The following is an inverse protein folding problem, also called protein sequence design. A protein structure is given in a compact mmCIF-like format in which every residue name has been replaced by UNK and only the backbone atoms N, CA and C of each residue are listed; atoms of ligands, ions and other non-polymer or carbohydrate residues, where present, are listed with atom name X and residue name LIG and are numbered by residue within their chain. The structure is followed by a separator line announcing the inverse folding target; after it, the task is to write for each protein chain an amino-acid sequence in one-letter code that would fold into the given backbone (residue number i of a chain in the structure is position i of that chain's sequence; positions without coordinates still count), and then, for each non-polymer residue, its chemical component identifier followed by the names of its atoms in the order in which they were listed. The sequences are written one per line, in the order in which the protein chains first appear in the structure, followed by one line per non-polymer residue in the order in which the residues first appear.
data_IF_672305293295
#
_entry.id   IF_672305293295
#
_cell.length_a   1.000
_cell.length_b   1.000
_cell.length_c   1.000
_cell.angle_alpha   90.00
_cell.angle_beta   90.00
_cell.angle_gamma   90.00
#
_symmetry.space_group_name_H-M   'P 1'
#
loop_
_entity.id
_entity.type
_entity.pdbx_description
1 polymer ?
#
# COMPACT_ATOMS: atom_id res chain seq x y z
N UNK A 1 14.28 -15.34 19.71
CA UNK A 1 14.17 -14.66 18.70
C UNK A 1 13.14 -14.74 17.50
N UNK A 2 13.42 -16.11 16.29
CA UNK A 2 12.67 -16.70 15.43
C UNK A 2 11.45 -17.17 16.33
N UNK A 3 10.70 -17.63 17.39
CA UNK A 3 9.60 -18.55 17.91
C UNK A 3 8.51 -16.90 17.95
N UNK A 4 9.70 -15.94 18.89
CA UNK A 4 8.57 -15.08 19.13
C UNK A 4 7.85 -13.93 17.65
N UNK A 5 9.02 -13.74 16.67
CA UNK A 5 8.21 -13.41 15.60
C UNK A 5 7.32 -14.60 14.56
N UNK A 6 7.36 -15.71 14.87
CA UNK A 6 6.41 -16.68 14.05
C UNK A 6 5.18 -16.61 14.52
N UNK A 7 5.17 -16.39 16.00
CA UNK A 7 3.82 -16.22 17.16
C UNK A 7 3.22 -14.67 16.89
N UNK A 8 4.58 -13.84 16.40
CA UNK A 8 3.49 -11.85 15.62
C UNK A 8 3.00 -12.61 14.86
N UNK A 9 3.64 -13.20 13.35
CA UNK A 9 3.22 -13.49 12.60
C UNK A 9 1.80 -14.39 12.27
N UNK A 10 1.81 -14.96 13.26
CA UNK A 10 0.52 -16.24 12.90
C UNK A 10 -1.00 -14.92 13.84
N UNK A 11 -0.39 -14.67 14.92
CA UNK A 11 -1.44 -13.38 15.56
C UNK A 11 -1.73 -12.32 14.23
N UNK A 12 -1.59 -11.62 13.88
CA UNK A 12 -1.66 -11.07 12.73
C UNK A 12 -2.48 -11.92 11.52
N UNK A 13 -2.23 -12.59 11.21
CA UNK A 13 -2.61 -13.61 9.82
C UNK A 13 -3.99 -14.23 10.65
N UNK A 14 -4.45 -14.18 11.86
CA UNK A 14 -6.10 -14.03 12.05
C UNK A 14 -6.64 -13.35 11.65
N UNK A 15 -6.08 -11.73 11.33
CA UNK A 15 -6.93 -11.31 10.50
C UNK A 15 -6.08 -10.52 9.54
N UNK A 16 -5.72 -11.38 8.29
CA UNK A 16 -4.38 -11.08 7.32
C UNK A 16 -5.11 -9.85 6.80
N UNK A 17 -6.24 -9.58 6.31
CA UNK A 17 -6.78 -8.72 5.45
C UNK A 17 -6.68 -7.62 5.88
N UNK A 18 -6.68 -7.30 7.48
CA UNK A 18 -6.65 -6.23 7.98
C UNK A 18 -5.17 -5.76 8.59
N UNK A 19 -4.57 -6.51 8.84
CA UNK A 19 -2.47 -6.55 9.00
C UNK A 19 -1.90 -6.84 8.00
N UNK A 20 -2.12 -6.87 7.08
CA UNK A 20 -1.54 -6.98 5.73
C UNK A 20 -0.35 -6.41 5.57
N UNK A 21 -0.35 -4.89 5.98
CA UNK A 21 0.97 -4.03 5.59
C UNK A 21 1.64 -4.64 6.69
N UNK A 22 1.46 -4.84 7.70
CA UNK A 22 2.44 -5.05 9.14
C UNK A 22 2.73 -6.48 8.74
N UNK A 23 2.37 -7.27 8.11
CA UNK A 23 3.01 -8.56 7.99
C UNK A 23 4.09 -8.32 6.44
N UNK A 24 4.07 -7.74 5.31
CA UNK A 24 4.17 -7.51 4.61
C UNK A 24 5.84 -6.49 4.99
N UNK A 25 5.54 -5.47 5.81
CA UNK A 25 6.74 -4.96 6.60
C UNK A 25 7.60 -5.96 7.07
N UNK A 26 6.86 -6.96 8.02
CA UNK A 26 7.61 -7.66 8.55
C UNK A 26 8.31 -8.60 7.56
N UNK A 27 8.31 -9.43 6.81
CA UNK A 27 8.24 -9.97 5.61
C UNK A 27 9.20 -9.20 4.95
N UNK A 28 9.64 -8.00 4.28
CA UNK A 28 10.65 -7.04 3.71
C UNK A 28 11.92 -6.93 4.54
N UNK A 29 11.65 -7.08 6.18
CA UNK A 29 12.49 -7.02 7.14
C UNK A 29 12.78 -5.69 7.37
N UNK A 30 12.08 -4.95 7.39
CA UNK A 30 12.09 -3.45 7.24
C UNK A 30 11.75 -2.50 8.61
N UNK A 31 10.68 -3.82 9.45
CA UNK A 31 9.88 -3.75 10.50
C UNK A 31 10.83 -3.63 11.93
N UNK A 32 11.21 -2.05 12.46
CA UNK A 32 11.69 -2.21 13.91
C UNK A 32 10.35 -2.61 14.83
N UNK A 33 10.07 -3.56 15.39
CA UNK A 33 8.91 -3.28 17.20
C UNK A 33 9.37 -2.43 18.09
N UNK A 34 8.82 -1.55 17.90
CA UNK A 34 8.64 -0.72 19.22
C UNK A 34 8.12 -1.43 20.71
N UNK A 35 7.01 -1.97 20.61
CA UNK A 35 6.31 -2.49 21.71
C UNK A 35 5.50 -3.63 20.90
N UNK A 36 5.69 -4.73 21.48
CA UNK A 36 4.62 -5.94 21.74
C UNK A 36 4.50 -6.54 22.90
N UNK A 37 2.98 -6.54 22.91
CA UNK A 37 2.34 -7.43 24.36
C UNK A 37 1.09 -8.37 23.87
N UNK A 38 0.43 -8.70 25.09
CA UNK A 38 -0.85 -9.42 23.99
C UNK A 38 -1.88 -8.67 23.80
N UNK A 39 -1.94 -7.50 24.54
CA UNK A 39 -3.02 -6.52 23.76
C UNK A 39 -2.64 -6.00 22.83
N UNK A 40 -1.45 -5.79 22.06
CA UNK A 40 -1.56 -5.17 20.57
C UNK A 40 -0.06 -5.20 20.59
N UNK A 41 0.54 -4.33 19.40
CA UNK A 41 1.16 -4.35 18.55
C UNK A 41 1.79 -2.76 17.93
N UNK A 42 2.77 -2.59 18.39
CA UNK A 42 3.45 -0.88 17.34
C UNK A 42 4.70 -1.03 16.91
N UNK A 43 4.35 -1.54 15.45
CA UNK A 43 5.70 -1.44 14.91
C UNK A 43 6.34 0.01 14.29
N UNK A 44 7.15 0.38 13.41
CA UNK A 44 7.86 1.26 12.48
C UNK A 44 8.53 0.67 11.52
N UNK A 45 7.91 1.03 10.34
CA UNK A 45 8.51 0.95 9.11
C UNK A 45 9.98 1.44 8.44
N UNK A 46 10.63 1.49 8.62
CA UNK A 46 11.84 2.24 8.21
C UNK A 46 12.05 2.62 6.93
N UNK A 47 11.32 1.90 5.88
CA UNK A 47 11.43 2.58 4.13
C UNK A 47 10.49 3.74 3.91
N UNK A 48 9.39 4.02 4.71
CA UNK A 48 8.57 5.14 4.80
C UNK A 48 8.47 5.15 5.64
N UNK A 49 9.41 5.47 7.19
CA UNK A 49 9.06 6.24 8.21
C UNK A 49 7.55 6.57 8.79
N UNK A 50 6.88 4.91 8.76
CA UNK A 50 5.85 5.48 9.45
C UNK A 50 5.28 4.40 10.66
N UNK A 51 4.58 4.59 11.23
CA UNK A 51 4.30 3.37 12.76
C UNK A 51 2.79 2.51 11.95
N UNK A 52 2.95 1.46 12.60
CA UNK A 52 1.50 0.41 12.32
C UNK A 52 1.08 0.41 13.82
N UNK A 53 0.22 0.77 14.32
CA UNK A 53 -0.79 0.39 15.78
C UNK A 53 -1.75 -0.57 15.61
N UNK A 54 -1.82 -1.78 16.13
CA UNK A 54 -2.88 -2.31 16.09
C UNK A 54 -3.30 -2.86 18.28
N UNK A 55 -4.10 -2.75 18.48
CA UNK A 55 -4.73 -2.96 19.73
C UNK A 55 -5.99 -3.34 20.01
N UNK A 56 -6.02 -4.07 21.43
CA UNK A 56 -7.37 -4.71 21.86
C UNK A 56 -7.33 -3.91 23.36
N UNK A 57 -6.57 -3.01 23.35
CA UNK A 57 -6.96 -2.16 24.90
C UNK A 57 -6.33 -1.18 25.06
N UNK A 58 -6.81 -0.23 25.78
CA UNK A 58 -6.63 1.42 25.30
C UNK A 58 -5.18 1.39 26.26
N UNK A 59 -4.85 0.97 27.23
CA UNK A 59 -3.37 0.67 28.62
C UNK A 59 -2.69 0.57 27.57
N UNK A 60 -2.89 -0.08 26.30
CA UNK A 60 -1.48 -0.33 25.23
C UNK A 60 -1.14 0.95 24.69
N UNK A 61 -2.94 1.36 24.04
CA UNK A 61 -2.47 2.24 23.24
C UNK A 61 -1.84 3.59 24.21
N UNK A 62 -1.84 3.89 24.94
CA UNK A 62 -1.27 5.26 25.48
C UNK A 62 0.36 5.13 25.67
N UNK A 63 0.88 3.57 25.94
CA UNK A 63 2.49 2.97 25.94
C UNK A 63 2.55 3.35 24.80
N UNK A 64 1.63 3.09 23.49
CA UNK A 64 2.14 2.84 21.96
C UNK A 64 1.96 4.40 21.66
N UNK A 65 1.62 4.99 21.57
CA UNK A 65 1.50 6.46 21.22
C UNK A 65 2.71 7.34 22.02
N UNK A 66 2.82 7.21 23.29
CA UNK A 66 3.88 7.57 23.74
C UNK A 66 5.51 7.10 23.34
N UNK A 67 5.62 6.33 22.35
CA UNK A 67 6.60 6.21 21.80
C UNK A 67 6.60 6.08 19.97
N UNK A 68 5.57 7.24 20.08
CA UNK A 68 5.60 7.71 18.63
C UNK A 68 6.29 8.92 18.46
N UNK A 69 7.16 9.54 17.33
CA UNK A 69 7.53 10.64 17.34
C UNK A 69 6.49 11.61 16.34
N UNK A 70 6.39 13.17 17.00
CA UNK A 70 5.82 13.65 16.16
C UNK A 70 6.07 14.00 14.73
N UNK A 71 4.82 14.36 13.87
CA UNK A 71 5.56 14.36 12.79
C UNK A 71 5.36 13.32 11.72
N UNK A 72 4.61 12.27 12.33
CA UNK A 72 5.63 10.82 11.60
C UNK A 72 3.68 10.37 11.08
N UNK A 73 3.85 9.77 10.04
CA UNK A 73 2.16 9.11 9.63
C UNK A 73 2.23 7.82 10.63
N UNK A 74 0.73 7.60 11.26
CA UNK A 74 0.74 6.67 12.04
C UNK A 74 -0.91 5.97 11.18
N UNK A 75 -0.61 4.56 11.18
CA UNK A 75 -1.73 3.17 10.86
C UNK A 75 -2.16 2.97 11.55
N UNK A 76 -3.54 3.23 11.97
CA UNK A 76 -4.52 2.30 13.25
C UNK A 76 -5.42 1.63 12.63
N UNK A 77 -5.17 0.27 12.87
CA UNK A 77 -5.89 -0.79 12.23
C UNK A 77 -7.25 -1.27 13.14
N UNK A 78 -7.75 -0.42 13.35
CA UNK A 78 -9.34 -0.13 14.83
C UNK A 78 -9.17 1.26 14.97
N UNK A 79 -10.69 0.92 14.52
CA UNK A 79 -11.80 2.44 14.91
C UNK A 79 -11.78 2.94 16.13
N UNK A 80 -11.18 2.61 17.01
CA UNK A 80 -11.39 2.93 18.39
C UNK A 80 -10.15 3.66 18.74
N UNK A 81 -9.02 3.28 18.49
CA UNK A 81 -7.79 3.61 18.41
C UNK A 81 -8.06 5.25 17.78
N UNK A 82 -8.69 5.72 17.03
CA UNK A 82 -8.77 6.98 16.12
C UNK A 82 -8.77 8.55 16.40
N UNK A 83 -9.72 8.44 17.91
CA UNK A 83 -10.21 9.53 18.75
C UNK A 83 -8.79 9.83 19.33
N UNK A 84 -8.54 8.98 20.12
CA UNK A 84 -7.22 9.02 20.84
C UNK A 84 -5.56 9.47 20.72
N UNK A 85 -5.51 8.68 19.02
CA UNK A 85 -4.33 8.52 17.98
C UNK A 85 -4.17 10.66 17.53
N UNK A 86 -5.52 10.96 16.81
CA UNK A 86 -5.76 11.78 16.21
C UNK A 86 -5.35 12.78 16.97
N UNK A 87 -5.89 13.22 18.08
CA UNK A 87 -5.70 13.73 19.55
C UNK A 87 -4.45 14.04 19.95
N UNK A 88 -3.97 13.09 20.17
CA UNK A 88 -2.66 13.38 20.66
C UNK A 88 -1.77 13.53 19.94
N UNK A 89 -1.32 13.07 18.47
CA UNK A 89 -0.19 13.31 17.56
C UNK A 89 -1.20 14.85 16.46
N UNK A 90 -2.40 15.31 16.77
CA UNK A 90 -2.80 16.26 16.03
C UNK A 90 -2.65 15.79 14.49
N UNK A 91 -3.18 14.68 14.15
CA UNK A 91 -3.28 14.03 12.62
C UNK A 91 -4.19 14.33 11.95
N UNK A 92 -4.21 14.44 10.79
CA UNK A 92 -5.48 13.99 9.75
C UNK A 92 -5.47 13.49 9.13
N UNK A 93 -6.83 12.47 9.32
CA UNK A 93 -7.12 11.19 8.64
C UNK A 93 -7.51 10.55 6.98
N UNK A 94 -7.50 9.57 6.91
CA UNK A 94 -7.53 9.00 4.96
C UNK A 94 -7.80 7.84 5.80
N UNK A 95 -8.85 7.11 5.00
CA UNK A 95 -9.58 5.73 5.31
C UNK A 95 -9.17 5.07 4.39
N UNK A 96 -8.80 3.84 4.20
CA UNK A 96 -8.13 2.86 3.16
C UNK A 96 -8.82 1.13 3.26
N UNK A 97 -9.58 0.40 2.67
CA UNK A 97 -9.61 -0.96 2.41
C UNK A 97 -8.03 -1.72 2.11
N UNK A 98 -7.63 -2.49 2.88
CA UNK A 98 -6.48 -3.24 2.00
C UNK A 98 -7.51 -4.53 1.07
N UNK A 99 -7.06 -4.45 0.09
CA UNK A 99 -7.13 -5.43 -0.96
C UNK A 99 -5.65 -6.17 -1.24
N UNK A 100 -5.64 -7.62 -1.31
CA UNK A 100 -5.22 -8.77 -0.95
C UNK A 100 -5.35 -9.43 -2.46
N UNK A 101 -4.41 -10.22 -3.39
CA UNK A 101 -4.57 -11.09 -3.90
C UNK A 101 -4.04 -11.98 -3.84
N UNK A 102 -4.43 -13.17 -3.33
CA UNK A 102 -4.15 -14.64 -2.50
C UNK A 102 -4.12 -15.72 -3.50
N UNK A 103 -4.17 -15.39 -4.92
CA UNK A 103 -4.17 -16.74 -6.08
C UNK A 103 -2.47 -16.86 -6.31
N UNK A 104 -2.01 -17.95 -7.11
CA UNK A 104 -0.79 -18.32 -7.19
C UNK A 104 -0.45 -17.73 -8.23
N UNK A 105 -1.33 -17.29 -9.28
CA UNK A 105 -0.93 -17.45 -10.52
C UNK A 105 -1.80 -15.56 -10.82
N UNK A 106 -0.74 -14.92 -11.79
CA UNK A 106 -2.21 -13.65 -11.54
C UNK A 106 -3.21 -13.61 -12.81
N UNK A 107 -4.14 -12.55 -12.45
CA UNK A 107 -5.39 -13.02 -13.46
C UNK A 107 -5.21 -13.02 -14.46
N UNK A 108 -6.37 -13.49 -15.35
CA UNK A 108 -6.64 -13.82 -16.29
C UNK A 108 -6.18 -13.02 -17.42
N UNK A 109 -5.91 -12.92 -18.63
CA UNK A 109 -5.96 -11.31 -19.79
C UNK A 109 -7.30 -11.66 -19.88
N UNK A 110 -8.07 -10.18 -20.26
CA UNK A 110 -9.16 -9.94 -20.69
C UNK A 110 -8.87 -9.33 -21.94
N UNK A 111 -8.74 -9.69 -23.47
CA UNK A 111 -8.24 -9.29 -24.68
C UNK A 111 -6.91 -9.05 -25.02
N UNK A 112 -6.82 -8.17 -25.70
CA UNK A 112 -5.16 -7.27 -26.07
C UNK A 112 -5.04 -6.59 -24.96
N UNK A 113 -3.71 -6.49 -24.74
CA UNK A 113 -2.57 -6.20 -23.80
C UNK A 113 -2.25 -4.42 -24.41
N UNK A 114 -1.95 -3.81 -23.79
CA UNK A 114 -0.33 -2.87 -24.01
C UNK A 114 0.79 -3.23 -23.68
N UNK A 115 1.74 -2.98 -24.27
CA UNK A 115 2.96 -3.12 -24.31
C UNK A 115 3.41 -2.50 -22.46
N UNK A 116 3.95 -3.98 -21.39
CA UNK A 116 4.02 -2.83 -20.70
C UNK A 116 5.54 -3.66 -19.85
N UNK A 117 6.42 -2.21 -19.54
CA UNK A 117 7.66 -2.09 -19.70
C UNK A 117 7.95 -1.26 -18.40
N UNK A 118 9.09 -1.57 -17.57
CA UNK A 118 9.58 -0.38 -16.38
C UNK A 118 10.02 0.64 -17.02
N UNK A 119 9.26 1.65 -16.67
CA UNK A 119 9.80 3.35 -16.80
C UNK A 119 11.06 3.51 -15.89
N UNK A 120 12.36 3.96 -17.06
CA UNK A 120 13.19 4.79 -16.08
C UNK A 120 13.05 6.23 -16.25
N UNK A 121 13.72 6.96 -15.58
CA UNK A 121 13.87 8.31 -15.02
C UNK A 121 13.42 9.32 -16.42
N UNK A 122 14.37 8.67 -17.54
CA UNK A 122 13.57 9.69 -18.44
C UNK A 122 12.23 10.18 -19.05
N UNK A 123 11.38 8.86 -18.60
CA UNK A 123 9.99 9.22 -18.25
C UNK A 123 9.30 10.73 -17.50
N UNK A 124 10.12 10.54 -16.42
CA UNK A 124 10.04 11.49 -15.38
C UNK A 124 9.00 12.66 -15.76
N UNK A 125 9.11 13.28 -16.83
CA UNK A 125 8.39 14.42 -17.32
C UNK A 125 7.00 14.06 -17.85
N UNK A 126 6.89 13.21 -18.53
CA UNK A 126 5.35 12.33 -18.77
C UNK A 126 4.83 11.75 -17.59
N UNK A 127 5.36 11.05 -16.56
CA UNK A 127 4.49 10.83 -15.45
C UNK A 127 4.36 12.03 -14.81
N UNK A 128 4.98 12.56 -14.19
CA UNK A 128 5.15 13.32 -12.88
C UNK A 128 4.25 14.77 -13.19
N UNK A 129 3.10 14.82 -13.84
CA UNK A 129 1.83 15.70 -14.06
C UNK A 129 0.67 15.27 -13.84
N UNK A 130 0.88 13.45 -14.11
CA UNK A 130 -0.22 13.05 -13.79
C UNK A 130 -0.41 12.50 -12.22
N UNK A 131 0.44 12.78 -11.74
CA UNK A 131 0.50 11.70 -10.42
C UNK A 131 0.66 12.41 -9.04
N UNK A 132 -0.65 13.17 -8.33
CA UNK A 132 -0.72 14.38 -7.30
C UNK A 132 -0.29 16.07 -8.03
N UNK A 133 0.93 16.10 -7.62
CA UNK A 133 1.56 16.96 -7.83
C UNK A 133 2.72 17.15 -8.04
N UNK A 134 3.35 18.74 -8.29
CA UNK A 134 5.09 18.46 -8.59
C UNK A 134 6.03 17.75 -7.47
N UNK A 135 5.52 18.12 -6.00
CA UNK A 135 6.09 17.71 -5.40
C UNK A 135 6.59 15.74 -4.86
N UNK A 136 5.74 15.41 -5.69
CA UNK A 136 6.24 13.51 -5.86
C UNK A 136 6.81 13.41 -6.97
N UNK A 137 7.45 14.18 -7.89
CA UNK A 137 8.23 14.33 -8.46
C UNK A 137 9.79 13.31 -8.26
N UNK A 138 10.12 13.96 -7.09
CA UNK A 138 11.69 12.95 -6.41
C UNK A 138 10.95 11.96 -6.01
N UNK A 139 9.90 11.17 -5.46
CA UNK A 139 9.50 10.51 -5.17
C UNK A 139 9.17 9.15 -6.22
N UNK A 140 8.40 9.93 -7.69
CA UNK A 140 8.58 8.80 -8.64
C UNK A 140 9.59 8.81 -9.17
N UNK A 141 10.95 9.61 -9.34
CA UNK A 141 12.14 9.60 -9.76
C UNK A 141 12.69 8.10 -8.98
N UNK A 142 12.94 8.49 -7.63
CA UNK A 142 13.02 7.39 -6.63
C UNK A 142 12.59 5.59 -7.03
N UNK A 143 11.23 5.76 -7.31
CA UNK A 143 10.56 4.37 -7.57
C UNK A 143 11.09 3.92 -9.12
N UNK A 144 11.43 5.02 -9.87
CA UNK A 144 11.74 4.78 -11.32
C UNK A 144 12.87 3.70 -11.12
N UNK A 145 13.90 4.57 -10.27
CA UNK A 145 15.18 3.97 -10.19
C UNK A 145 15.37 2.61 -9.83
N UNK A 146 14.45 2.26 -9.08
CA UNK A 146 14.43 1.15 -8.23
C UNK A 146 13.68 0.42 -9.62
N UNK A 147 13.60 0.23 -10.51
CA UNK A 147 12.86 -0.62 -11.36
C UNK A 147 10.93 -0.59 -11.70
N UNK A 148 10.32 -0.17 -10.14
CA UNK A 148 9.50 -0.60 -9.20
C UNK A 148 8.02 0.30 -10.43
N UNK A 149 8.37 1.25 -11.10
CA UNK A 149 7.57 1.76 -11.76
C UNK A 149 7.14 1.61 -13.77
N UNK A 150 5.85 0.86 -14.05
CA UNK A 150 5.78 0.04 -15.00
C UNK A 150 4.57 1.17 -16.01
N UNK A 151 5.10 1.44 -16.95
CA UNK A 151 4.05 2.43 -18.44
C UNK A 151 3.56 1.32 -18.95
N UNK A 152 2.53 1.78 -19.55
CA UNK A 152 1.87 0.92 -20.61
C UNK A 152 1.61 1.54 -21.40
N UNK A 153 2.14 1.39 -23.09
CA UNK A 153 2.84 1.74 -24.33
C UNK A 153 1.36 1.31 -25.66
N UNK A 154 1.16 2.42 -26.47
CA UNK A 154 0.35 2.17 -26.72
C UNK A 154 0.45 3.17 -28.58
N UNK A 155 1.04 2.33 -29.36
CA UNK A 155 1.76 3.21 -30.05
C UNK A 155 3.62 3.84 -30.05
N UNK A 156 4.08 3.62 -28.95
CA UNK A 156 4.75 4.54 -28.30
C UNK A 156 4.67 5.18 -27.11
N UNK A 157 3.04 5.84 -27.56
CA UNK A 157 2.79 6.67 -26.24
C UNK A 157 2.39 6.35 -24.93
N UNK A 158 2.65 6.87 -23.99
CA UNK A 158 1.96 6.57 -22.70
C UNK A 158 0.67 6.86 -22.72
N UNK A 159 -0.15 5.43 -22.10
CA UNK A 159 -1.04 5.20 -22.02
C UNK A 159 -1.54 5.31 -20.68
N UNK A 160 -0.63 4.73 -19.62
CA UNK A 160 -0.73 4.89 -18.27
C UNK A 160 0.37 4.19 -17.72
N UNK A 161 0.04 3.99 -16.31
CA UNK A 161 1.71 3.79 -15.08
C UNK A 161 0.82 3.14 -13.75
N UNK A 162 1.96 2.25 -13.43
CA UNK A 162 1.40 1.39 -11.95
C UNK A 162 2.67 1.29 -11.27
N UNK A 163 2.97 1.23 -10.08
CA UNK A 163 4.00 1.18 -9.34
C UNK A 163 3.80 0.57 -7.95
N UNK A 164 5.00 0.50 -7.45
CA UNK A 164 5.00 -0.08 -6.09
C UNK A 164 5.35 0.99 -4.88
N UNK A 165 4.67 1.47 -4.04
CA UNK A 165 4.91 2.69 -2.79
C UNK A 165 6.22 1.74 -1.94
N UNK A 166 6.78 2.73 -1.35
CA UNK A 166 7.97 2.59 -0.81
C UNK A 166 7.47 1.61 0.61
N UNK A 167 5.84 1.48 1.11
CA UNK A 167 5.76 0.84 1.76
C UNK A 167 5.20 -0.57 1.66
N UNK A 168 5.52 -0.89 0.34
CA UNK A 168 5.21 -2.16 -0.08
C UNK A 168 4.17 -2.54 -0.64
N UNK A 169 2.75 -1.36 -0.59
CA UNK A 169 1.66 -1.80 -1.54
C UNK A 169 2.35 -1.59 -2.82
N UNK A 170 1.28 -2.04 -3.94
CA UNK A 170 1.15 -1.54 -5.23
C UNK A 170 -0.01 -0.40 -5.52
N UNK A 171 0.22 0.11 -6.20
CA UNK A 171 -0.96 1.80 -6.18
C UNK A 171 0.18 2.69 -7.78
N UNK A 172 0.02 3.61 -7.43
CA UNK A 172 0.82 5.05 -8.15
C UNK A 172 -0.36 4.63 -9.23
N UNK A 173 -1.34 4.17 -10.06
CA UNK A 173 -1.99 4.10 -10.96
C UNK A 173 -2.56 5.12 -11.44
N UNK A 174 -2.29 5.22 -12.45
CA UNK A 174 -3.52 6.38 -13.13
C UNK A 174 -3.29 5.89 -15.03
N UNK A 175 -4.63 5.55 -15.59
CA UNK A 175 -4.35 5.66 -17.28
C UNK A 175 -4.97 6.97 -17.71
N UNK A 176 -4.26 7.38 -18.53
CA UNK A 176 -4.00 8.77 -19.13
C UNK A 176 -5.98 9.02 -20.13
N UNK A 177 -6.34 10.56 -19.48
CA UNK A 177 -7.51 10.56 -19.98
C UNK A 177 -8.00 9.79 -21.48
N UNK A 178 -7.10 10.17 -22.64
CA UNK A 178 -7.23 9.31 -24.35
C UNK A 178 -7.47 8.11 -24.13
N UNK A 179 -6.75 7.52 -23.52
CA UNK A 179 -6.96 5.83 -23.16
C UNK A 179 -7.28 4.78 -21.89
N UNK A 180 -8.70 5.90 -21.35
CA UNK A 180 -9.54 5.45 -20.36
C UNK A 180 -10.85 4.24 -20.99
N UNK A 181 -11.11 3.50 -20.02
CA UNK A 181 -12.38 2.97 -20.61
C UNK A 181 -11.56 2.07 -21.87
N UNK A 182 -10.64 1.56 -21.59
CA UNK A 182 -9.57 0.34 -22.92
C UNK A 182 -9.43 -1.03 -22.00
N UNK A 183 -9.56 -0.99 -21.06
CA UNK A 183 -8.77 -2.24 -20.20
C UNK A 183 -7.69 -1.81 -19.64
N UNK A 184 -7.08 -0.88 -20.10
CA UNK A 184 -5.05 -0.58 -19.31
C UNK A 184 -5.10 -0.99 -18.06
N UNK A 185 -6.34 -0.06 -17.01
CA UNK A 185 -6.00 -0.32 -15.65
C UNK A 185 -6.13 -1.56 -15.40
N UNK A 186 -6.50 -2.42 -15.92
CA UNK A 186 -6.55 -3.97 -15.68
C UNK A 186 -5.97 -4.40 -16.31
N UNK A 187 -4.93 -4.39 -17.08
CA UNK A 187 -3.89 -4.63 -18.08
C UNK A 187 -2.66 -4.63 -16.58
N UNK A 188 -2.45 -2.81 -16.67
CA UNK A 188 -1.55 -2.93 -15.50
C UNK A 188 -1.64 -3.55 -14.12
N UNK A 189 -2.73 -3.84 -13.57
CA UNK A 189 -2.74 -4.12 -12.14
C UNK A 189 -2.53 -5.84 -12.47
N UNK A 190 -2.80 -6.31 -13.45
CA UNK A 190 -2.53 -7.64 -13.76
C UNK A 190 -0.99 -7.88 -13.99
N UNK A 191 -0.27 -6.84 -14.83
CA UNK A 191 0.98 -7.08 -14.61
C UNK A 191 1.90 -7.15 -13.54
N UNK A 192 1.70 -5.62 -12.45
CA UNK A 192 2.33 -5.80 -11.66
C UNK A 192 1.76 -6.74 -10.18
N UNK A 193 0.88 -7.57 -10.31
CA UNK A 193 -0.05 -8.62 -9.50
C UNK A 193 1.16 -9.79 -9.52
N UNK A 194 1.35 -10.11 -11.15
CA UNK A 194 2.51 -11.09 -11.99
C UNK A 194 3.72 -10.89 -11.34
N UNK A 195 3.80 -9.56 -11.50
CA UNK A 195 5.66 -9.18 -11.45
C UNK A 195 5.26 -9.59 -9.70
N UNK A 196 5.11 -9.03 -8.70
CA UNK A 196 5.23 -9.30 -7.26
C UNK A 196 5.30 -10.54 -6.84
N UNK A 197 4.03 -11.48 -7.49
CA UNK A 197 3.93 -12.79 -6.94
C UNK A 197 5.47 -13.89 -7.78
N UNK A 198 5.96 -12.91 -9.01
CA UNK A 198 7.18 -13.49 -9.57
C UNK A 198 8.43 -13.57 -8.58
N UNK A 199 8.40 -12.76 -7.95
CA UNK A 199 9.38 -11.86 -6.42
C UNK A 199 9.08 -12.81 -4.96
N UNK A 200 7.83 -13.72 -4.88
CA UNK A 200 7.82 -14.36 -4.06
C UNK A 200 6.45 -13.28 -2.69
N UNK A 201 6.45 -11.78 -3.45
CA UNK A 201 5.87 -11.22 -2.17
C UNK A 201 4.04 -11.52 -2.89
N UNK A 202 3.46 -11.28 -1.28
CA UNK A 202 2.07 -11.08 -1.53
C UNK A 202 1.70 -9.71 -2.33
N UNK A 203 1.04 -10.40 -3.44
CA UNK A 203 0.21 -8.55 -4.24
C UNK A 203 -0.94 -7.58 -2.97
N UNK A 204 -0.65 -6.66 -2.52
CA UNK A 204 -1.71 -6.19 -1.79
C UNK A 204 -1.51 -4.41 -1.87
N UNK A 205 -3.05 -3.70 -2.03
CA UNK A 205 -3.14 -2.51 -2.37
C UNK A 205 -3.69 -1.83 -1.23
N UNK A 206 -3.89 -0.39 -0.70
CA UNK A 206 -4.94 0.34 -0.55
C UNK A 206 -5.71 1.09 -1.21
N UNK A 207 -7.02 1.06 -0.90
CA UNK A 207 -8.00 1.49 -1.71
C UNK A 207 -8.64 2.69 -0.75
N UNK A 208 -8.71 3.67 -1.36
CA UNK A 208 -9.67 4.91 -0.23
C UNK A 208 -11.26 4.79 -0.39
N UNK A 209 -11.70 4.31 0.97
CA UNK A 209 -13.29 3.73 1.02
C UNK A 209 -14.19 4.59 0.32
N UNK A 210 -13.79 5.70 -0.83
CA UNK A 210 -14.73 6.23 -1.60
C UNK A 210 -14.82 6.34 -2.79
N UNK A 211 -13.22 5.35 -3.45
CA UNK A 211 -12.65 5.19 -4.87
C UNK A 211 -13.93 3.89 -5.49
N UNK A 212 -14.85 4.39 -5.71
CA UNK A 212 -15.42 3.20 -6.45
C UNK A 212 -15.10 2.29 -7.33
N UNK A 213 -14.51 3.71 -8.05
CA UNK A 213 -14.01 2.80 -9.66
C UNK A 213 -12.67 1.95 -9.18
N UNK A 214 -11.93 2.02 -8.65
CA UNK A 214 -10.88 1.04 -7.96
C UNK A 214 -11.32 -0.01 -7.09
N UNK A 215 -12.25 -0.07 -6.32
CA UNK A 215 -13.02 -0.80 -5.53
C UNK A 215 -13.83 -2.04 -6.54
N UNK A 216 -14.12 -1.50 -7.77
CA UNK A 216 -14.54 -2.58 -9.20
C UNK A 216 -13.51 -3.43 -9.63
N UNK A 217 -12.57 -2.43 -9.70
CA UNK A 217 -11.37 -3.01 -10.37
C UNK A 217 -10.49 -4.19 -9.90
N UNK A 218 -10.56 -3.79 -8.52
CA UNK A 218 -10.03 -4.63 -7.47
C UNK A 218 -11.45 -6.44 -7.42
N UNK A 219 -12.27 -6.24 -7.05
CA UNK A 219 -13.14 -7.26 -7.44
C UNK A 219 -13.00 -7.96 -8.91
N UNK A 220 -12.84 -7.21 -9.42
CA UNK A 220 -12.75 -8.06 -11.01
C UNK A 220 -11.59 -8.59 -11.19
N UNK A 221 -10.35 -8.26 -10.92
CA UNK A 221 -9.26 -8.87 -10.57
C UNK A 221 -9.23 -10.10 -9.50
N UNK A 222 -9.84 -10.16 -8.49
CA UNK A 222 -10.03 -11.08 -7.77
C UNK A 222 -9.42 -10.85 -6.60
N UNK A 223 -8.84 -9.98 -6.04
CA UNK A 223 -8.74 -9.30 -4.95
C UNK A 223 -9.70 -9.38 -3.59
N UNK A 224 -9.19 -9.91 -2.36
CA UNK A 224 -10.01 -10.62 -1.41
C UNK A 224 -9.78 -8.65 -0.62
N UNK A 225 -11.10 -8.37 -0.52
CA UNK A 225 -10.78 -6.77 0.33
C UNK A 225 -10.99 -6.77 2.30
N UNK A 226 -10.82 -6.05 2.85
CA UNK A 226 -11.01 -5.95 4.38
C UNK A 226 -12.49 -5.43 4.48
N UNK A 227 -12.65 -5.83 5.66
CA UNK A 227 -14.10 -5.86 5.71
C UNK A 227 -14.30 -4.10 6.12
N UNK A 228 -13.35 -3.80 7.22
CA UNK A 228 -13.20 -2.60 7.70
C UNK A 228 -12.03 -1.96 7.17
N UNK A 229 -11.94 -0.45 7.20
CA UNK A 229 -10.90 0.37 6.58
C UNK A 229 -9.45 0.26 7.74
N UNK A 230 -8.74 0.12 7.29
CA UNK A 230 -7.35 0.85 8.09
C UNK A 230 -7.48 2.38 7.96
N UNK A 231 -7.01 2.85 8.52
CA UNK A 231 -6.85 4.65 8.95
C UNK A 231 -5.62 5.05 9.27
N UNK A 232 -5.08 5.67 8.11
CA UNK A 232 -3.75 6.34 8.00
C UNK A 232 -4.35 7.86 8.80
N UNK A 233 -3.13 8.47 9.68
CA UNK A 233 -2.89 9.53 10.27
C UNK A 233 -2.09 10.26 9.73
N UNK A 234 -2.12 11.26 9.17
CA UNK A 234 -0.46 11.85 8.64
C UNK A 234 -0.65 13.36 9.09
N UNK A 235 0.65 13.88 9.18
CA UNK A 235 0.67 15.17 10.17
C UNK A 235 0.15 16.26 9.34
N UNK A 236 -0.46 17.31 10.07
CA UNK A 236 -0.79 18.70 9.81
C UNK A 236 0.06 18.95 8.29
N UNK A 237 0.30 19.59 7.66
CA UNK A 237 1.35 20.77 6.50
C UNK A 237 1.61 21.96 7.64
#
# INVERSE_FOLDING_TARGET
MQEKEQALRQALNGDRLCHIDMIDCLERGGAQILLQEPEGLLLYDQACQKYGLTARAPAFVEKALGLCQPGRTLVCHQDWLLEEAAQTLGLERMDFYHGVYDLPAPPPRRGPEPEIRPLDPGWLDQVSPHYYNDSNREYLGRVMAKGELFGALIEGELAGFIGCHEEGTYGILEVLPPFRRRGIGYALERHIIGWLLAQGRTPYCQIAVDNKASIALQNRLGLSLSEQPVHWLFPED
#
